data_IF_801717530832
#
_entry.id   IF_801717530832
#
_cell.length_a   1.000
_cell.length_b   1.000
_cell.length_c   1.000
_cell.angle_alpha   90.00
_cell.angle_beta   90.00
_cell.angle_gamma   90.00
#
_symmetry.space_group_name_H-M   'P 1'
#
loop_
_entity.id
_entity.type
_entity.pdbx_description
1 polymer ?
#
# COMPACT_ATOMS: atom_id res chain seq x y z
N UNK A 1 10.08 -10.95 4.05
CA UNK A 1 10.51 -10.81 2.44
C UNK A 1 10.22 -11.76 2.29
N UNK A 2 8.78 -11.88 1.41
CA UNK A 2 8.32 -12.97 0.59
C UNK A 2 9.34 -12.76 -1.15
N UNK A 3 10.33 -12.85 -1.25
CA UNK A 3 10.80 -13.71 -2.71
C UNK A 3 10.19 -14.38 -3.86
N UNK A 4 8.96 -13.82 -3.97
CA UNK A 4 8.18 -14.99 -4.89
C UNK A 4 8.95 -14.59 -6.61
N UNK A 5 9.38 -15.57 -6.28
CA UNK A 5 9.81 -15.85 -8.40
C UNK A 5 8.91 -15.91 -9.09
N UNK A 6 8.99 -16.31 -10.06
CA UNK A 6 8.48 -16.66 -11.46
C UNK A 6 8.37 -18.01 -11.20
N UNK A 7 9.11 -19.08 -10.59
CA UNK A 7 9.06 -20.45 -10.31
C UNK A 7 7.70 -20.78 -8.85
N UNK A 8 7.81 -19.64 -8.23
CA UNK A 8 6.73 -19.92 -6.93
C UNK A 8 5.82 -19.88 -7.61
N UNK A 9 5.47 -18.69 -8.26
CA UNK A 9 4.14 -17.97 -8.67
C UNK A 9 3.53 -19.38 -9.37
N UNK A 10 4.35 -19.80 -10.53
CA UNK A 10 3.56 -21.09 -11.33
C UNK A 10 3.35 -22.44 -10.32
N UNK A 11 4.54 -22.74 -8.90
CA UNK A 11 4.03 -23.32 -8.15
C UNK A 11 2.89 -23.23 -7.63
N UNK A 12 2.50 -22.31 -7.41
CA UNK A 12 1.13 -21.52 -6.33
C UNK A 12 -0.19 -21.50 -7.25
N UNK A 13 0.17 -21.40 -8.42
CA UNK A 13 -0.83 -21.52 -9.46
C UNK A 13 -1.25 -22.89 -9.81
N UNK A 14 -0.34 -23.64 -9.84
CA UNK A 14 -0.32 -25.13 -10.06
C UNK A 14 -1.47 -25.55 -8.91
N UNK A 15 -1.16 -25.30 -7.34
CA UNK A 15 -1.42 -25.89 -6.03
C UNK A 15 -3.14 -25.24 -6.02
N UNK A 16 -3.18 -23.98 -6.58
CA UNK A 16 -4.63 -23.85 -6.46
C UNK A 16 -5.46 -24.27 -7.55
N UNK A 17 -4.97 -24.87 -8.43
CA UNK A 17 -5.20 -25.37 -9.55
C UNK A 17 -6.19 -26.87 -9.25
N UNK A 18 -5.16 -27.33 -8.32
CA UNK A 18 -4.87 -29.12 -7.47
C UNK A 18 -6.15 -28.67 -6.48
N UNK A 19 -6.18 -27.50 -5.35
CA UNK A 19 -7.02 -27.61 -4.46
C UNK A 19 -8.86 -26.67 -4.83
N UNK A 20 -8.69 -26.32 -5.98
CA UNK A 20 -10.26 -25.43 -6.16
C UNK A 20 -10.81 -26.12 -7.65
N UNK A 21 -9.45 -26.52 -8.63
CA UNK A 21 -10.00 -27.29 -9.64
C UNK A 21 -9.35 -25.95 -11.09
N UNK A 22 -9.16 -26.82 -12.24
CA UNK A 22 -9.07 -25.88 -13.15
C UNK A 22 -10.40 -25.02 -13.86
N UNK A 23 -11.61 -25.45 -13.92
CA UNK A 23 -12.80 -24.90 -14.56
C UNK A 23 -13.41 -23.88 -13.44
N UNK A 24 -13.01 -23.79 -11.53
CA UNK A 24 -13.16 -23.08 -10.72
C UNK A 24 -12.85 -22.00 -10.82
N UNK A 25 -11.21 -21.79 -10.62
CA UNK A 25 -10.43 -20.54 -10.86
C UNK A 25 -10.98 -19.57 -11.62
N UNK A 26 -11.42 -19.35 -13.39
CA UNK A 26 -11.87 -18.69 -13.83
C UNK A 26 -13.33 -18.19 -13.78
N UNK A 27 -13.98 -18.93 -12.81
CA UNK A 27 -15.35 -18.96 -12.89
C UNK A 27 -15.01 -17.66 -11.45
N UNK A 28 -14.50 -18.15 -10.44
CA UNK A 28 -14.25 -17.76 -9.75
C UNK A 28 -13.54 -16.15 -9.84
N UNK A 29 -12.69 -15.84 -10.53
CA UNK A 29 -11.99 -14.62 -10.89
C UNK A 29 -12.81 -14.18 -11.59
N UNK A 30 -13.87 -14.61 -12.86
CA UNK A 30 -15.07 -13.66 -13.57
C UNK A 30 -16.06 -13.07 -12.66
N UNK A 31 -16.27 -13.65 -11.64
CA UNK A 31 -17.03 -13.67 -10.89
C UNK A 31 -16.74 -12.32 -9.87
N UNK A 32 -15.73 -12.29 -9.46
CA UNK A 32 -15.17 -11.48 -9.04
C UNK A 32 -15.03 -9.81 -9.82
N UNK A 33 -14.38 -10.27 -10.78
CA UNK A 33 -14.67 -9.05 -11.90
C UNK A 33 -15.93 -8.54 -11.76
N UNK A 34 -16.66 -9.31 -11.95
CA UNK A 34 -18.49 -8.66 -12.79
C UNK A 34 -18.77 -7.53 -10.99
N UNK A 35 -18.34 -8.18 -9.87
CA UNK A 35 -18.73 -7.36 -8.64
C UNK A 35 -18.01 -6.25 -8.58
N UNK A 36 -16.62 -6.71 -8.90
CA UNK A 36 -16.13 -5.28 -8.73
C UNK A 36 -16.15 -4.05 -9.71
N UNK A 37 -16.33 -5.00 -11.09
CA UNK A 37 -17.12 -3.35 -12.29
C UNK A 37 -18.54 -2.64 -11.68
N UNK A 38 -19.03 -3.86 -11.40
CA UNK A 38 -20.63 -3.46 -10.76
C UNK A 38 -20.39 -2.34 -9.65
N UNK A 39 -19.56 -2.37 -8.74
CA UNK A 39 -19.03 -1.61 -7.21
C UNK A 39 -18.48 -0.53 -7.83
N UNK A 40 -17.60 -0.53 -8.90
CA UNK A 40 -17.35 0.49 -9.57
C UNK A 40 -18.18 1.44 -10.22
N UNK A 41 -18.90 0.80 -11.04
CA UNK A 41 -20.22 1.64 -11.58
C UNK A 41 -21.04 2.56 -10.60
N UNK A 42 -21.67 2.08 -9.42
CA UNK A 42 -21.94 2.75 -8.05
C UNK A 42 -21.55 3.59 -8.14
N UNK A 43 -20.32 3.49 -7.53
CA UNK A 43 -19.30 4.19 -7.07
C UNK A 43 -18.98 6.09 -7.75
N UNK A 44 -19.22 5.58 -8.76
CA UNK A 44 -19.49 6.84 -9.94
C UNK A 44 -20.44 7.56 -9.80
N UNK A 45 -21.62 6.44 -10.00
CA UNK A 45 -22.95 7.05 -10.22
C UNK A 45 -23.25 7.78 -8.62
N UNK A 46 -23.08 7.39 -7.24
CA UNK A 46 -22.90 7.69 -6.21
C UNK A 46 -21.83 8.80 -5.90
N UNK A 47 -20.86 9.34 -6.98
CA UNK A 47 -20.01 10.32 -7.20
C UNK A 47 -20.63 11.66 -7.79
N UNK A 48 -21.53 11.05 -8.98
CA UNK A 48 -22.00 12.28 -9.74
C UNK A 48 -23.47 12.50 -9.43
N UNK A 49 -23.88 11.95 -8.53
CA UNK A 49 -25.22 12.09 -7.66
C UNK A 49 -25.25 13.24 -6.40
N UNK A 50 -23.59 13.30 -5.56
CA UNK A 50 -23.18 14.12 -4.42
C UNK A 50 -22.57 15.43 -4.88
N UNK A 51 -22.25 15.67 -6.75
CA UNK A 51 -21.82 16.12 -7.34
C UNK A 51 -23.01 17.01 -7.98
N UNK A 52 -24.14 16.40 -8.28
CA UNK A 52 -25.61 17.71 -8.85
C UNK A 52 -26.01 17.89 -7.59
N UNK A 53 -26.26 17.06 -6.72
CA UNK A 53 -26.74 17.28 -5.14
C UNK A 53 -26.28 18.86 -4.47
N UNK A 54 -25.20 18.73 -3.92
CA UNK A 54 -24.47 19.82 -3.35
C UNK A 54 -24.08 21.25 -3.67
N UNK A 55 -24.18 21.33 -5.04
CA UNK A 55 -24.00 22.53 -5.41
C UNK A 55 -22.15 22.79 -5.54
N UNK A 56 -21.71 23.63 -5.96
CA UNK A 56 -20.25 24.19 -6.33
C UNK A 56 -18.80 23.92 -4.79
N UNK A 57 -19.45 23.98 -3.99
CA UNK A 57 -18.98 23.78 -2.37
C UNK A 57 -18.27 22.49 -2.27
N UNK A 58 -18.74 21.56 -2.97
CA UNK A 58 -18.32 20.18 -3.40
C UNK A 58 -17.30 20.10 -4.16
N UNK A 59 -17.11 20.71 -5.46
CA UNK A 59 -16.52 20.94 -6.85
C UNK A 59 -14.83 20.84 -6.22
N UNK A 60 -14.60 21.16 -4.73
CA UNK A 60 -13.14 21.11 -4.55
C UNK A 60 -12.86 19.95 -3.65
N UNK A 61 -13.63 18.67 -3.42
CA UNK A 61 -13.50 17.84 -2.38
C UNK A 61 -12.82 16.69 -3.74
N UNK A 62 -11.18 16.74 -3.84
CA UNK A 62 -10.27 16.27 -5.14
C UNK A 62 -11.18 14.61 -5.03
N UNK A 63 -11.80 14.05 -5.33
CA UNK A 63 -12.15 12.74 -5.90
C UNK A 63 -11.17 11.68 -6.61
N UNK A 64 -9.94 12.84 -7.19
CA UNK A 64 -8.98 11.89 -7.85
C UNK A 64 -7.79 11.76 -6.64
N UNK A 65 -8.25 11.62 -5.59
CA UNK A 65 -7.23 11.44 -4.43
C UNK A 65 -7.60 10.16 -4.04
N UNK A 66 -8.55 9.97 -4.20
CA UNK A 66 -9.41 8.64 -4.38
C UNK A 66 -9.48 7.23 -4.88
N UNK A 67 -8.33 7.54 -5.99
CA UNK A 67 -7.89 6.99 -6.55
C UNK A 67 -6.95 5.67 -5.99
N UNK A 68 -7.63 4.50 -5.89
CA UNK A 68 -6.72 3.72 -5.40
C UNK A 68 -5.56 3.45 -5.83
N UNK A 69 -4.63 3.46 -6.83
CA UNK A 69 -3.60 3.36 -7.60
C UNK A 69 -2.32 4.79 -6.80
N UNK A 70 -3.31 6.32 -6.62
CA UNK A 70 -2.64 7.22 -6.22
C UNK A 70 -2.37 6.89 -4.19
N UNK A 71 -3.43 6.21 -4.05
CA UNK A 71 -3.85 6.07 -2.85
C UNK A 71 -2.61 4.88 -2.20
N UNK A 72 -2.48 3.88 -3.08
CA UNK A 72 -1.77 2.80 -2.27
C UNK A 72 -0.24 3.22 -2.67
N UNK A 73 0.07 3.86 -4.13
CA UNK A 73 1.34 4.52 -4.15
C UNK A 73 1.54 5.66 -3.14
N UNK A 74 0.72 6.38 -1.97
CA UNK A 74 1.21 7.27 -1.31
C UNK A 74 1.22 6.70 -0.43
N UNK A 75 0.55 5.43 0.38
CA UNK A 75 0.60 4.68 1.74
C UNK A 75 2.10 3.52 1.24
N UNK A 76 2.15 3.24 -0.04
CA UNK A 76 3.82 1.95 -0.13
C UNK A 76 4.46 3.03 0.07
N UNK A 77 5.14 3.93 -0.62
CA UNK A 77 5.91 4.53 -0.62
C UNK A 77 6.65 5.34 0.76
N UNK A 78 5.64 5.22 1.26
CA UNK A 78 5.49 6.60 2.42
C UNK A 78 5.86 5.32 3.98
N UNK A 79 5.41 4.19 3.74
CA UNK A 79 6.00 2.77 4.36
C UNK A 79 7.56 2.81 3.88
N UNK A 80 8.14 3.09 2.63
CA UNK A 80 9.85 2.68 2.47
C UNK A 80 10.26 3.82 2.67
N UNK A 81 10.05 4.47 3.13
CA UNK A 81 10.84 5.69 3.88
C UNK A 81 11.26 5.58 5.60
N UNK A 82 10.25 5.08 5.89
CA UNK A 82 10.38 5.16 7.34
C UNK A 82 11.47 3.81 7.87
N UNK A 83 11.96 2.94 6.80
CA UNK A 83 13.20 2.09 7.21
C UNK A 83 14.06 3.16 6.67
N UNK A 84 15.30 3.64 7.45
CA UNK A 84 16.02 4.33 7.19
C UNK A 84 17.30 3.35 8.19
N UNK A 85 18.05 2.96 7.41
CA UNK A 85 19.54 2.01 7.91
C UNK A 85 20.26 3.13 8.54
N UNK A 86 19.86 3.87 9.12
CA UNK A 86 20.96 4.95 9.67
C UNK A 86 21.07 4.16 11.37
N UNK A 87 20.07 3.79 11.94
CA UNK A 87 19.90 3.79 13.05
C UNK A 87 20.56 2.83 13.90
N UNK A 88 21.41 1.64 13.37
CA UNK A 88 22.59 1.14 14.02
C UNK A 88 23.26 1.13 14.38
N UNK A 89 23.71 2.01 14.90
CA UNK A 89 24.79 2.46 15.67
C UNK A 89 25.00 3.72 16.82
N UNK A 90 25.13 2.25 17.99
CA UNK A 90 25.17 2.39 19.17
C UNK A 90 24.74 3.60 20.09
N UNK A 91 24.09 3.58 21.11
CA UNK A 91 24.02 5.20 21.38
C UNK A 91 25.35 5.14 22.51
N UNK A 92 25.98 6.23 22.28
CA UNK A 92 26.79 7.04 22.79
C UNK A 92 26.20 7.88 24.03
N UNK A 93 26.20 7.47 25.33
CA UNK A 93 25.70 8.30 26.27
C UNK A 93 25.74 9.40 26.06
N UNK A 94 24.78 10.70 26.16
CA UNK A 94 24.66 12.02 25.54
C UNK A 94 24.40 12.15 26.95
N UNK A 95 25.40 13.02 27.66
CA UNK A 95 24.83 14.15 28.81
C UNK A 95 24.38 15.60 28.66
N UNK A 96 23.26 15.63 28.21
CA UNK A 96 22.17 16.78 28.25
C UNK A 96 22.24 17.07 26.27
N UNK A 97 22.12 15.84 25.52
CA UNK A 97 21.92 16.34 24.30
C UNK A 97 23.86 16.87 23.49
N UNK A 98 24.52 16.78 24.35
CA UNK A 98 25.53 16.92 23.70
C UNK A 98 26.78 15.66 23.94
N UNK A 99 27.68 15.76 22.92
CA UNK A 99 28.32 15.11 22.61
C UNK A 99 29.76 15.30 24.10
N UNK A 100 30.08 14.45 25.24
CA UNK A 100 30.89 15.40 25.86
C UNK A 100 32.39 15.53 24.80
N UNK A 101 33.38 16.71 25.27
CA UNK A 101 34.18 16.81 24.58
C UNK A 101 35.69 15.72 25.21
N UNK A 102 36.29 15.12 24.16
CA UNK A 102 37.50 14.51 24.10
C UNK A 102 38.53 14.93 24.98
N UNK A 103 38.96 14.33 26.11
CA UNK A 103 40.05 14.75 26.47
C UNK A 103 41.34 13.73 26.39
N UNK A 104 42.26 14.61 26.02
CA UNK A 104 43.21 14.03 25.02
C UNK A 104 44.66 13.83 26.26
N UNK A 105 44.15 14.40 27.80
CA UNK A 105 45.35 13.99 28.57
C UNK A 105 44.40 13.36 30.39
N UNK A 106 43.51 12.29 29.82
CA UNK A 106 43.31 11.04 30.05
C UNK A 106 44.82 9.72 29.94
N UNK A 107 45.45 9.72 30.26
CA UNK A 107 46.49 8.19 30.52
C UNK A 107 46.65 7.76 31.67
#
# INVERSE_FOLDING_TARGET
>A
MFNIGAGEFIALAVLALVIFGPDQLPKAAAQIGRVLRQLRTMADSAKDDIRKGLGPEFKDFDVDDLNPRRFVQKHFWEADDDDDPADRRRPAARLNGKRPPFDSEAT
#
